data_IF_497072968343
#
_entry.id   IF_497072968343
#
_cell.length_a   1.000
_cell.length_b   1.000
_cell.length_c   1.000
_cell.angle_alpha   90.00
_cell.angle_beta   90.00
_cell.angle_gamma   90.00
#
_symmetry.space_group_name_H-M   'P 1'
#
loop_
_entity.id
_entity.type
_entity.pdbx_description
1 polymer ?
#
# COMPACT_ATOMS: atom_id res chain seq x y z
N UNK A 1 29.25 17.34 -36.86
CA UNK A 1 27.82 17.06 -38.51
C UNK A 1 27.89 18.62 -38.69
N UNK A 2 27.92 19.63 -38.09
CA UNK A 2 28.58 21.07 -38.34
C UNK A 2 29.40 21.35 -39.43
N UNK A 3 30.71 20.53 -39.00
CA UNK A 3 31.66 20.48 -39.98
C UNK A 3 31.73 20.03 -41.04
N UNK A 4 30.57 19.30 -41.51
CA UNK A 4 30.20 18.31 -42.39
C UNK A 4 29.55 19.23 -43.53
N UNK A 5 28.18 20.20 -42.99
CA UNK A 5 27.88 21.18 -44.24
C UNK A 5 28.49 22.20 -44.19
N UNK A 6 29.94 22.59 -43.32
CA UNK A 6 30.62 23.86 -43.01
C UNK A 6 31.50 23.63 -44.69
N UNK A 7 32.24 21.89 -44.70
CA UNK A 7 33.39 21.52 -45.86
C UNK A 7 32.62 21.75 -46.96
N UNK A 8 31.40 20.82 -46.91
CA UNK A 8 30.91 20.95 -48.35
C UNK A 8 30.71 22.37 -48.78
N UNK A 9 30.01 22.96 -47.86
CA UNK A 9 29.87 24.62 -48.40
C UNK A 9 31.33 25.33 -48.85
N UNK A 10 32.05 25.38 -47.92
CA UNK A 10 33.32 25.67 -48.46
C UNK A 10 34.02 25.21 -49.86
N UNK A 11 33.47 24.12 -50.30
CA UNK A 11 34.04 23.55 -51.35
C UNK A 11 32.95 23.78 -52.70
N UNK A 12 31.98 24.14 -52.26
CA UNK A 12 30.33 24.61 -52.91
C UNK A 12 31.31 25.97 -53.45
N UNK A 13 31.54 26.59 -52.41
CA UNK A 13 32.25 28.27 -52.92
C UNK A 13 33.59 28.86 -53.38
N UNK A 14 33.97 27.24 -53.85
CA UNK A 14 35.48 27.58 -54.03
C UNK A 14 35.27 26.69 -55.54
N UNK A 15 34.29 26.12 -56.01
CA UNK A 15 33.89 25.25 -57.66
C UNK A 15 34.54 26.47 -58.48
N UNK A 16 33.68 27.51 -58.65
CA UNK A 16 34.00 28.87 -59.95
C UNK A 16 35.39 29.14 -59.40
N UNK A 17 36.10 29.00 -58.87
CA UNK A 17 38.06 29.15 -58.66
C UNK A 17 38.65 27.88 -59.54
N UNK A 18 38.04 26.72 -58.89
CA UNK A 18 38.33 25.44 -59.28
C UNK A 18 38.84 25.11 -60.77
N UNK A 19 37.46 25.11 -61.52
CA UNK A 19 37.35 25.07 -63.13
C UNK A 19 37.64 25.67 -63.88
N UNK A 20 38.10 27.34 -63.63
CA UNK A 20 38.34 28.35 -64.42
C UNK A 20 39.60 27.94 -65.23
N UNK A 21 40.20 26.99 -65.37
CA UNK A 21 41.89 26.33 -66.23
C UNK A 21 41.27 26.24 -67.12
N UNK A 22 41.49 26.79 -68.30
CA UNK A 22 41.87 26.62 -69.64
C UNK A 22 41.30 25.85 -70.92
N UNK A 23 40.28 25.87 -71.31
CA UNK A 23 39.75 25.30 -72.11
C UNK A 23 38.46 25.80 -72.64
N UNK A 24 37.87 26.74 -73.72
CA UNK A 24 37.37 27.29 -74.64
C UNK A 24 35.55 27.26 -73.82
N UNK A 25 35.35 28.30 -73.46
CA UNK A 25 34.33 29.10 -73.21
C UNK A 25 32.95 28.61 -72.66
N UNK A 26 32.66 27.41 -73.77
CA UNK A 26 30.95 26.76 -73.67
C UNK A 26 30.84 26.06 -72.51
N UNK A 27 32.07 25.36 -72.21
CA UNK A 27 31.60 23.87 -71.47
C UNK A 27 32.10 23.99 -70.11
N UNK A 28 32.87 25.23 -69.41
CA UNK A 28 33.07 25.72 -68.03
C UNK A 28 31.87 26.03 -67.24
N UNK A 29 31.04 26.33 -67.98
CA UNK A 29 29.86 27.08 -66.83
C UNK A 29 28.85 25.82 -66.77
N UNK A 30 28.49 24.58 -67.78
CA UNK A 30 28.11 23.29 -67.60
C UNK A 30 28.42 22.43 -66.67
N UNK A 31 29.87 22.84 -66.49
CA UNK A 31 30.60 21.63 -65.82
C UNK A 31 30.87 22.04 -63.79
N UNK A 32 30.33 23.55 -64.11
CA UNK A 32 30.31 24.29 -62.81
C UNK A 32 29.18 23.96 -62.12
N UNK A 33 27.54 24.00 -62.84
CA UNK A 33 26.85 24.23 -62.72
C UNK A 33 26.03 22.62 -62.24
N UNK A 34 26.58 21.92 -62.95
CA UNK A 34 26.65 20.51 -62.79
C UNK A 34 27.35 19.85 -61.01
N UNK A 35 28.73 20.11 -61.15
CA UNK A 35 29.38 20.59 -59.50
C UNK A 35 28.57 20.58 -58.68
N UNK A 36 27.96 21.62 -58.53
CA UNK A 36 27.24 22.62 -57.77
C UNK A 36 25.63 21.63 -57.29
N UNK A 37 25.33 21.10 -58.46
CA UNK A 37 24.13 20.43 -58.20
C UNK A 37 24.59 19.08 -57.33
N UNK A 38 25.67 18.57 -58.18
CA UNK A 38 25.54 17.13 -57.44
C UNK A 38 26.43 17.40 -55.70
N UNK A 39 27.18 18.72 -55.47
CA UNK A 39 27.40 18.68 -54.03
C UNK A 39 26.38 19.07 -53.74
N UNK A 40 25.22 19.93 -54.04
CA UNK A 40 24.04 20.18 -52.80
C UNK A 40 23.20 18.98 -52.68
N UNK A 41 22.95 18.31 -54.04
CA UNK A 41 22.08 16.58 -53.56
C UNK A 41 23.10 16.31 -52.40
N UNK A 42 24.60 16.23 -52.54
CA UNK A 42 25.03 15.05 -51.57
C UNK A 42 24.49 15.30 -49.73
N UNK A 43 24.71 17.06 -50.17
CA UNK A 43 24.40 17.99 -48.84
C UNK A 43 22.86 17.17 -48.28
N UNK A 44 22.29 17.50 -49.00
CA UNK A 44 20.69 17.31 -48.85
C UNK A 44 20.15 16.18 -48.66
N UNK A 45 20.93 15.09 -48.98
CA UNK A 45 20.95 13.36 -48.81
C UNK A 45 20.95 13.61 -47.55
N UNK A 46 22.22 13.93 -47.07
CA UNK A 46 23.12 13.75 -45.30
C UNK A 46 22.05 14.64 -44.76
N UNK A 47 21.35 15.66 -45.16
CA UNK A 47 20.45 16.34 -43.82
C UNK A 47 19.32 15.94 -44.32
N UNK A 48 18.71 14.96 -44.87
CA UNK A 48 17.44 13.95 -44.59
C UNK A 48 18.12 12.53 -43.55
N UNK A 49 18.79 12.19 -43.84
CA UNK A 49 19.50 11.07 -42.94
C UNK A 49 19.62 11.25 -41.86
N UNK A 50 20.21 12.12 -41.51
CA UNK A 50 20.33 12.97 -40.14
C UNK A 50 18.80 12.94 -39.39
N UNK A 51 18.32 14.53 -40.32
CA UNK A 51 16.92 14.73 -39.50
C UNK A 51 16.19 13.02 -39.33
N UNK A 52 16.53 11.96 -40.09
CA UNK A 52 15.42 10.60 -39.62
C UNK A 52 15.99 10.19 -38.08
N UNK A 53 18.14 10.17 -38.07
CA UNK A 53 18.58 9.53 -37.22
C UNK A 53 18.50 10.54 -35.66
N UNK A 54 17.67 11.84 -35.78
CA UNK A 54 17.30 12.61 -34.66
C UNK A 54 15.89 12.32 -34.44
N UNK A 55 15.01 12.15 -35.43
CA UNK A 55 13.76 11.82 -35.08
C UNK A 55 14.12 10.93 -34.35
N UNK A 56 14.22 9.48 -34.64
CA UNK A 56 14.46 8.28 -34.21
C UNK A 56 14.81 7.99 -32.91
N UNK A 57 16.30 8.62 -32.25
CA UNK A 57 16.82 8.90 -31.25
C UNK A 57 15.95 9.82 -30.02
N UNK A 58 15.27 10.55 -30.82
CA UNK A 58 14.09 11.50 -29.80
C UNK A 58 13.00 10.48 -29.33
N UNK A 59 12.41 9.68 -30.07
CA UNK A 59 11.38 9.09 -29.95
C UNK A 59 12.43 7.46 -28.92
N UNK A 60 13.00 7.11 -29.17
CA UNK A 60 14.05 6.30 -28.17
C UNK A 60 14.36 7.03 -26.75
N UNK A 61 14.88 8.18 -26.34
CA UNK A 61 15.00 8.49 -25.53
C UNK A 61 13.78 8.77 -24.59
N UNK A 62 12.13 9.20 -25.35
CA UNK A 62 11.37 9.63 -24.75
C UNK A 62 10.71 8.10 -24.24
N UNK A 63 10.59 7.23 -24.85
CA UNK A 63 10.46 5.68 -24.48
C UNK A 63 11.07 4.91 -23.20
N UNK A 64 12.46 5.35 -23.46
CA UNK A 64 12.93 5.40 -22.46
C UNK A 64 12.87 5.93 -21.18
N UNK A 65 12.91 7.32 -21.41
CA UNK A 65 12.31 8.26 -19.97
C UNK A 65 10.92 7.78 -19.56
N UNK A 66 10.20 7.35 -20.13
CA UNK A 66 9.02 6.70 -19.58
C UNK A 66 8.46 5.52 -19.00
N UNK A 67 9.23 4.39 -19.77
CA UNK A 67 9.81 3.25 -18.99
C UNK A 67 10.47 3.73 -17.80
N UNK A 68 11.83 4.45 -17.32
CA UNK A 68 12.03 4.84 -16.78
C UNK A 68 11.51 5.35 -15.50
N UNK A 69 10.61 6.07 -15.66
CA UNK A 69 9.35 6.89 -14.91
C UNK A 69 8.32 5.82 -14.11
N UNK A 70 8.10 4.93 -15.10
CA UNK A 70 7.08 3.47 -14.88
C UNK A 70 8.12 3.20 -13.62
N UNK A 71 9.04 2.69 -13.88
CA UNK A 71 10.06 1.31 -12.75
C UNK A 71 10.37 2.32 -11.40
N UNK A 72 10.75 3.81 -11.59
CA UNK A 72 10.96 4.58 -10.63
C UNK A 72 9.55 4.85 -9.83
N UNK A 73 8.51 4.91 -10.16
CA UNK A 73 6.94 4.96 -9.53
C UNK A 73 6.44 3.03 -9.05
N UNK A 74 7.20 1.96 -9.76
CA UNK A 74 6.60 0.82 -9.53
C UNK A 74 7.28 0.51 -8.05
N UNK A 75 8.67 1.11 -7.88
CA UNK A 75 10.06 1.00 -6.83
C UNK A 75 9.38 1.83 -5.82
N UNK A 76 8.91 2.94 -5.90
CA UNK A 76 8.08 3.88 -4.97
C UNK A 76 6.90 3.20 -3.83
N UNK A 77 6.00 2.80 -5.19
CA UNK A 77 5.00 1.77 -4.43
C UNK A 77 5.26 0.21 -4.05
N UNK A 78 6.20 -0.76 -4.52
CA UNK A 78 6.57 -1.79 -4.11
C UNK A 78 7.08 -0.98 -2.22
N UNK A 79 8.23 -0.44 -2.23
CA UNK A 79 8.50 0.33 -0.78
C UNK A 79 7.37 0.65 0.16
N UNK A 80 6.46 1.44 0.02
CA UNK A 80 5.54 1.86 0.73
C UNK A 80 4.68 0.91 1.22
N UNK A 81 4.37 -0.59 0.20
CA UNK A 81 4.13 -1.83 0.49
C UNK A 81 4.71 -2.36 1.63
N UNK A 82 5.93 -2.70 1.16
CA UNK A 82 6.68 -3.38 2.30
C UNK A 82 6.81 -2.74 3.59
N UNK A 83 6.73 -0.80 3.65
CA UNK A 83 6.71 -0.68 4.78
C UNK A 83 5.40 -0.68 5.62
N UNK A 84 4.10 -0.55 4.69
CA UNK A 84 2.63 -1.15 5.38
C UNK A 84 2.56 -2.41 5.99
N UNK A 85 3.20 -3.32 5.40
CA UNK A 85 3.52 -4.55 5.78
C UNK A 85 4.01 -4.79 6.82
N UNK A 86 5.29 -4.29 7.09
CA UNK A 86 6.65 -4.13 8.62
C UNK A 86 5.80 -3.83 9.13
N UNK A 87 4.83 -2.36 8.79
CA UNK A 87 3.90 -1.96 10.02
C UNK A 87 2.98 -2.91 10.79
N UNK A 88 2.44 -3.59 10.03
CA UNK A 88 1.43 -4.86 10.38
C UNK A 88 1.68 -5.75 11.28
N UNK A 89 3.22 -6.26 10.68
CA UNK A 89 3.94 -6.98 11.49
C UNK A 89 4.33 -6.38 12.92
N UNK A 90 4.61 -5.67 12.84
CA UNK A 90 5.37 -4.78 14.35
C UNK A 90 3.99 -4.70 15.08
N UNK A 91 2.67 -4.32 14.80
CA UNK A 91 1.34 -4.54 15.47
C UNK A 91 1.07 -5.90 15.84
N UNK A 92 1.18 -6.70 14.67
CA UNK A 92 0.97 -7.93 15.28
C UNK A 92 1.82 -8.77 15.85
N UNK A 93 3.10 -8.51 16.16
CA UNK A 93 4.44 -8.93 16.95
C UNK A 93 3.71 -8.42 18.49
N UNK A 94 3.55 -6.70 18.88
CA UNK A 94 3.33 -6.32 19.93
C UNK A 94 2.07 -6.79 20.43
N UNK A 95 1.35 -6.95 19.55
CA UNK A 95 -0.24 -7.82 20.26
C UNK A 95 0.01 -9.21 20.65
N UNK A 96 0.97 -10.11 19.95
CA UNK A 96 0.89 -10.86 20.19
C UNK A 96 2.00 -11.83 21.74
N UNK A 97 2.79 -10.45 21.83
CA UNK A 97 3.81 -10.93 22.68
C UNK A 97 3.47 -10.27 23.64
N UNK A 98 2.72 -9.32 24.07
CA UNK A 98 1.54 -8.92 24.72
C UNK A 98 0.98 -9.68 25.68
N UNK A 99 1.00 -10.57 25.31
CA UNK A 99 -0.22 -12.18 25.93
C UNK A 99 1.16 -13.19 26.42
N UNK A 100 2.29 -12.92 25.96
CA UNK A 100 2.93 -13.96 26.45
C UNK A 100 3.94 -13.89 27.52
N UNK A 101 3.67 -12.23 28.34
CA UNK A 101 4.14 -12.11 29.86
C UNK A 101 3.11 -13.38 30.68
N UNK A 102 3.65 -14.14 30.48
CA UNK A 102 2.01 -15.19 31.89
C UNK A 102 2.61 -15.03 33.18
N UNK A 103 3.40 -14.37 33.36
CA UNK A 103 4.30 -13.93 34.84
C UNK A 103 3.28 -12.91 35.96
N UNK A 104 2.74 -12.05 35.31
CA UNK A 104 1.96 -10.96 36.58
C UNK A 104 0.94 -10.56 35.37
N UNK A 105 -0.21 -10.91 34.79
CA UNK A 105 -1.45 -10.08 34.28
C UNK A 105 -1.94 -9.79 35.13
N UNK A 106 -1.48 -8.32 35.86
CA UNK A 106 -2.91 -7.37 36.77
C UNK A 106 -3.44 -7.42 35.25
N UNK A 107 -5.73 -6.43 36.64
CA UNK A 107 -6.59 -5.75 36.13
C UNK A 107 -5.85 -4.65 35.08
N UNK A 108 -5.01 -3.94 35.18
CA UNK A 108 -4.06 -2.97 34.89
C UNK A 108 -3.68 -3.19 32.84
N UNK A 109 -2.66 -4.06 33.50
CA UNK A 109 -2.32 -4.63 32.28
C UNK A 109 -3.06 -5.08 31.51
N UNK A 110 -4.20 -6.10 31.55
CA UNK A 110 -5.48 -6.53 31.08
C UNK A 110 -5.97 -5.18 30.05
N UNK A 111 -6.58 -3.90 31.13
CA UNK A 111 -7.15 -3.04 30.58
C UNK A 111 -6.76 -2.40 29.17
N UNK A 112 -5.45 -2.56 29.53
CA UNK A 112 -4.17 -1.96 28.90
C UNK A 112 -3.82 -2.91 27.44
N UNK A 113 -4.15 -4.18 27.33
CA UNK A 113 -4.24 -5.15 26.50
C UNK A 113 -5.54 -4.66 25.48
N UNK A 114 -6.69 -4.68 25.79
CA UNK A 114 -7.79 -4.81 25.50
C UNK A 114 -7.45 -2.98 24.83
N UNK A 115 -7.36 -2.07 26.05
CA UNK A 115 -6.88 -0.45 24.67
C UNK A 115 -6.38 -0.45 23.49
N UNK A 116 -5.00 -1.60 23.85
CA UNK A 116 -3.96 -1.92 22.66
C UNK A 116 -4.44 -2.65 21.55
N UNK A 117 -5.31 -3.74 22.11
CA UNK A 117 -6.05 -4.60 20.51
C UNK A 117 -6.87 -3.65 20.15
N UNK A 118 -8.01 -2.86 20.85
CA UNK A 118 -8.74 -2.13 19.88
C UNK A 118 -8.13 -0.56 19.52
N UNK A 119 -7.23 -0.51 19.70
CA UNK A 119 -6.58 0.88 18.84
C UNK A 119 -5.73 0.29 17.70
N UNK A 120 -4.94 -0.72 18.06
CA UNK A 120 -4.68 -1.59 16.63
C UNK A 120 -5.24 -1.99 15.61
N UNK A 121 -7.14 -1.95 16.15
CA UNK A 121 -8.03 -2.07 15.28
C UNK A 121 -8.43 -0.78 14.41
N UNK A 122 -8.33 0.11 15.28
CA UNK A 122 -8.40 1.19 14.63
C UNK A 122 -7.64 1.74 13.23
N UNK A 123 -6.47 1.47 14.04
CA UNK A 123 -5.37 2.20 13.02
C UNK A 123 -5.14 0.91 11.96
N UNK A 124 -5.56 -0.09 11.68
CA UNK A 124 -5.44 -1.06 10.91
C UNK A 124 -7.01 -0.55 9.95
N UNK A 125 -7.95 -0.44 9.93
CA UNK A 125 -9.05 -0.08 9.16
C UNK A 125 -9.37 1.57 9.23
N UNK A 126 -8.07 2.43 9.73
CA UNK A 126 -8.58 4.25 9.50
C UNK A 126 -9.12 4.36 10.31
N UNK A 127 -10.23 3.91 11.13
CA UNK A 127 -11.18 4.15 12.09
C UNK A 127 -11.05 4.80 13.00
N UNK A 128 -12.09 5.93 13.23
CA UNK A 128 -12.30 6.43 14.60
C UNK A 128 -12.49 5.81 16.01
N UNK A 129 -13.04 4.66 15.85
CA UNK A 129 -13.38 4.08 16.66
C UNK A 129 -13.76 2.37 16.98
N UNK A 130 -13.43 2.01 18.09
CA UNK A 130 -13.85 0.96 18.51
C UNK A 130 -14.16 0.36 19.75
N UNK A 131 -14.52 -0.79 20.08
CA UNK A 131 -14.58 -1.12 21.38
C UNK A 131 -14.97 -2.81 21.15
N UNK A 132 -14.53 -3.15 22.32
CA UNK A 132 -14.42 -4.65 22.39
C UNK A 132 -15.69 -5.21 23.65
N UNK A 133 -16.73 -6.38 23.00
CA UNK A 133 -17.30 -6.47 23.85
C UNK A 133 -17.26 -8.28 24.30
N UNK A 134 -17.73 -8.45 25.26
CA UNK A 134 -18.17 -10.30 25.64
C UNK A 134 -19.20 -10.64 26.23
N UNK A 135 -19.75 -11.52 25.59
CA UNK A 135 -21.41 -11.70 25.63
C UNK A 135 -21.34 -13.32 25.60
N UNK A 136 -21.99 -13.26 26.73
CA UNK A 136 -22.29 -15.13 27.32
C UNK A 136 -23.64 -15.31 26.52
N UNK A 137 -23.38 -16.72 26.20
CA UNK A 137 -24.25 -17.17 25.02
C UNK A 137 -25.50 -18.00 25.48
N UNK A 138 -25.31 -18.16 26.64
CA UNK A 138 -26.23 -18.61 27.88
C UNK A 138 -27.28 -17.81 28.20
N UNK A 139 -26.63 -16.64 28.77
CA UNK A 139 -27.47 -15.69 29.18
C UNK A 139 -27.63 -14.53 28.68
N UNK A 140 -27.07 -14.45 27.45
CA UNK A 140 -27.27 -13.50 26.43
C UNK A 140 -26.80 -12.10 27.34
N UNK A 141 -26.33 -12.13 28.26
CA UNK A 141 -26.00 -11.04 28.67
C UNK A 141 -24.40 -10.28 28.79
N UNK A 142 -24.02 -8.95 28.31
CA UNK A 142 -22.49 -8.48 28.40
C UNK A 142 -21.84 -8.68 29.35
N UNK A 143 -20.88 -9.48 29.50
CA UNK A 143 -20.19 -10.02 30.71
C UNK A 143 -19.03 -8.91 31.09
N UNK A 144 -18.69 -8.54 30.04
CA UNK A 144 -17.57 -7.04 29.89
C UNK A 144 -17.46 -6.06 29.14
N UNK A 145 -17.38 -5.10 29.13
CA UNK A 145 -17.31 -4.04 27.68
C UNK A 145 -15.84 -2.91 28.09
N UNK A 146 -15.13 -2.97 27.09
CA UNK A 146 -14.10 -2.11 26.71
C UNK A 146 -14.22 -1.01 25.80
N UNK A 147 -14.46 0.18 26.17
CA UNK A 147 -15.03 0.96 25.11
C UNK A 147 -13.39 2.09 25.22
N UNK A 148 -12.99 2.84 24.04
CA UNK A 148 -11.99 3.46 23.89
C UNK A 148 -12.91 5.14 24.22
N UNK A 149 -12.27 6.41 25.22
CA UNK A 149 -13.15 7.71 25.76
C UNK A 149 -13.58 8.05 24.67
N UNK A 150 -13.07 8.01 22.94
CA UNK A 150 -13.56 8.61 21.83
C UNK A 150 -14.80 7.75 21.23
N UNK A 151 -15.31 6.87 22.01
CA UNK A 151 -16.51 6.14 21.57
C UNK A 151 -17.59 5.77 22.82
N UNK A 152 -18.04 6.74 22.98
CA UNK A 152 -19.25 7.04 24.01
C UNK A 152 -20.55 7.13 23.03
N UNK A 153 -20.40 7.00 22.25
CA UNK A 153 -21.88 6.68 21.38
C UNK A 153 -22.10 5.66 20.67
N UNK A 154 -21.32 4.70 20.64
CA UNK A 154 -21.48 3.31 19.86
C UNK A 154 -22.65 2.58 20.86
N UNK A 155 -23.37 1.87 20.60
CA UNK A 155 -24.61 1.38 21.19
C UNK A 155 -25.57 0.33 20.54
N UNK A 156 -24.57 -1.00 20.45
CA UNK A 156 -24.90 -2.54 19.34
C UNK A 156 -26.03 -3.28 20.78
N UNK A 157 -26.98 -3.61 20.24
CA UNK A 157 -28.08 -4.86 20.79
C UNK A 157 -27.19 -6.02 20.95
N UNK A 158 -27.06 -6.55 22.00
CA UNK A 158 -26.62 -7.96 21.95
C UNK A 158 -27.21 -8.96 21.54
N UNK A 159 -28.59 -8.67 20.99
CA UNK A 159 -29.52 -9.68 19.91
C UNK A 159 -28.87 -9.68 18.47
N UNK A 160 -28.14 -8.35 17.87
CA UNK A 160 -27.83 -8.03 16.63
C UNK A 160 -26.00 -8.87 16.71
N UNK A 161 -25.74 -8.97 17.88
CA UNK A 161 -24.07 -9.43 18.23
C UNK A 161 -24.29 -11.49 17.95
N UNK A 162 -25.68 -11.64 18.71
CA UNK A 162 -25.78 -13.02 18.93
C UNK A 162 -26.47 -13.64 17.63
N UNK A 163 -27.06 -12.95 16.77
CA UNK A 163 -27.04 -13.53 15.57
C UNK A 163 -26.30 -13.45 14.51
N UNK A 164 -25.48 -13.43 14.41
CA UNK A 164 -24.12 -13.66 13.83
C UNK A 164 -23.96 -15.60 13.66
N UNK A 165 -24.45 -16.35 12.95
CA UNK A 165 -23.80 -17.23 12.31
C UNK A 165 -22.88 -17.98 12.71
N UNK A 166 -22.67 -19.25 12.93
CA UNK A 166 -21.04 -19.80 13.51
C UNK A 166 -20.37 -19.25 12.37
N UNK A 167 -20.54 -19.29 11.29
CA UNK A 167 -19.56 -19.42 10.34
C UNK A 167 -19.44 -17.85 9.62
N UNK A 168 -20.32 -16.80 9.95
CA UNK A 168 -20.02 -15.68 9.66
C UNK A 168 -19.36 -14.75 10.99
N UNK A 169 -18.18 -14.54 10.90
CA UNK A 169 -16.92 -13.75 11.77
C UNK A 169 -17.25 -12.26 11.54
N UNK A 170 -18.12 -12.04 10.88
CA UNK A 170 -17.64 -10.45 10.12
C UNK A 170 -19.39 -10.49 9.24
N UNK A 171 -19.91 -9.02 10.33
CA UNK A 171 -20.95 -8.17 9.62
C UNK A 171 -20.92 -6.93 9.90
N UNK A 172 -21.64 -6.12 8.83
CA UNK A 172 -22.01 -5.11 8.73
C UNK A 172 -23.37 -5.00 9.23
N UNK A 173 -23.39 -3.77 10.00
CA UNK A 173 -24.89 -3.26 10.31
C UNK A 173 -24.60 -2.03 10.76
N UNK A 174 -25.36 -1.23 9.86
CA UNK A 174 -25.69 0.82 10.63
C UNK A 174 -24.52 1.44 10.58
N UNK A 175 -23.43 1.15 9.29
CA UNK A 175 -22.07 1.58 9.63
C UNK A 175 -21.13 0.69 10.48
N UNK A 176 -21.74 0.08 11.18
CA UNK A 176 -20.69 -0.73 12.01
C UNK A 176 -20.39 -2.02 11.51
N UNK A 177 -18.34 -2.16 11.36
CA UNK A 177 -18.36 -3.39 11.30
C UNK A 177 -17.98 -4.39 12.80
N UNK A 178 -19.00 -5.31 12.49
CA UNK A 178 -18.66 -5.87 13.53
C UNK A 178 -18.13 -7.71 13.34
N UNK A 179 -16.92 -7.68 14.45
CA UNK A 179 -15.82 -8.98 13.57
C UNK A 179 -15.92 -9.68 15.23
N UNK A 180 -16.62 -11.06 14.83
CA UNK A 180 -16.63 -11.68 16.18
C UNK A 180 -15.72 -12.67 16.03
N UNK A 181 -15.36 -13.48 17.65
CA UNK A 181 -14.00 -14.20 17.82
C UNK A 181 -14.60 -15.60 16.95
N UNK A 182 -13.63 -16.48 16.09
CA UNK A 182 -14.00 -17.32 15.58
C UNK A 182 -14.25 -18.64 16.83
N UNK A 183 -13.77 -18.78 18.28
CA UNK A 183 -13.94 -19.38 18.77
C UNK A 183 -14.44 -19.38 20.15
N UNK A 184 -15.56 -20.12 21.04
CA UNK A 184 -16.43 -19.49 21.84
C UNK A 184 -15.99 -20.18 23.34
N UNK A 185 -15.38 -19.21 24.18
CA UNK A 185 -14.93 -19.87 25.49
C UNK A 185 -15.53 -19.44 26.55
N UNK A 186 -15.86 -20.96 27.53
CA UNK A 186 -16.38 -20.62 28.95
C UNK A 186 -17.83 -20.33 28.56
N UNK A 187 -18.37 -20.38 26.75
CA UNK A 187 -19.58 -19.85 26.61
C UNK A 187 -19.60 -18.39 26.47
N UNK A 188 -18.74 -18.18 26.25
CA UNK A 188 -18.64 -16.03 26.27
C UNK A 188 -18.04 -16.13 24.74
N UNK A 189 -18.28 -15.48 23.87
CA UNK A 189 -18.08 -15.01 22.62
C UNK A 189 -17.44 -13.14 22.79
N UNK A 190 -16.39 -13.47 21.87
CA UNK A 190 -16.07 -11.77 21.76
C UNK A 190 -16.19 -11.17 20.37
N UNK A 191 -16.84 -10.24 20.50
CA UNK A 191 -17.15 -9.24 19.75
C UNK A 191 -16.12 -8.12 19.46
N UNK A 192 -15.60 -7.29 18.47
CA UNK A 192 -14.80 -6.40 18.12
C UNK A 192 -15.76 -5.59 17.23
N UNK A 193 -16.36 -4.08 17.70
CA UNK A 193 -17.25 -3.88 17.08
C UNK A 193 -16.68 -2.24 16.58
N UNK A 194 -16.89 -1.94 15.36
CA UNK A 194 -15.86 -0.54 14.52
C UNK A 194 -16.35 0.14 14.05
N UNK A 195 -16.31 1.34 14.53
CA UNK A 195 -17.54 2.52 13.25
C UNK A 195 -16.41 3.50 12.58
N UNK A 196 -17.13 4.29 11.68
CA UNK A 196 -16.28 5.00 10.65
C UNK A 196 -14.70 4.96 10.47
N UNK A 197 -14.93 3.17 9.69
CA UNK A 197 -13.90 2.59 9.60
C UNK A 197 -13.76 3.36 7.57
N UNK A 198 -12.56 3.15 6.96
CA UNK A 198 -12.30 3.30 5.72
C UNK A 198 -12.78 1.96 4.57
N UNK A 199 -13.41 1.82 4.22
CA UNK A 199 -14.58 0.94 3.11
C UNK A 199 -13.25 0.04 2.08
N UNK A 200 -12.16 1.08 1.94
CA UNK A 200 -11.18 -0.02 1.45
C UNK A 200 -10.18 -0.34 1.63
N UNK A 201 -10.00 0.06 3.57
CA UNK A 201 -9.28 -0.83 4.10
C UNK A 201 -9.31 -2.28 4.75
N UNK A 202 -10.94 -2.12 4.91
CA UNK A 202 -11.96 -2.57 4.80
C UNK A 202 -11.65 -4.35 4.00
N UNK A 203 -11.84 -3.38 2.82
CA UNK A 203 -11.77 -4.60 1.73
C UNK A 203 -11.17 -5.71 1.07
N UNK A 204 -9.97 -5.11 2.27
CA UNK A 204 -8.95 -6.21 2.06
C UNK A 204 -8.80 -7.25 2.96
N UNK A 205 -8.70 -8.54 2.29
CA UNK A 205 -8.54 -10.04 2.93
C UNK A 205 -8.04 -9.84 4.34
N UNK A 206 -6.56 -9.67 4.23
CA UNK A 206 -5.56 -9.81 4.76
C UNK A 206 -5.80 -8.73 6.39
N UNK A 207 -6.40 -7.79 6.20
CA UNK A 207 -6.99 -7.01 7.27
C UNK A 207 -7.91 -7.50 7.83
N UNK A 208 -9.07 -7.89 7.33
CA UNK A 208 -10.22 -9.03 7.72
C UNK A 208 -9.82 -10.26 8.75
N UNK A 209 -8.57 -11.06 8.08
CA UNK A 209 -7.87 -12.10 8.71
C UNK A 209 -7.46 -11.09 10.31
N UNK A 210 -6.58 -10.46 10.47
CA UNK A 210 -6.01 -9.65 11.46
C UNK A 210 -7.12 -9.31 12.36
N UNK A 211 -8.44 -8.87 12.00
CA UNK A 211 -9.37 -8.50 12.81
C UNK A 211 -9.94 -9.21 13.64
N UNK A 212 -10.24 -10.69 12.99
CA UNK A 212 -10.42 -12.36 13.33
C UNK A 212 -9.24 -12.57 14.96
N UNK A 213 -8.24 -12.13 14.30
CA UNK A 213 -7.12 -12.70 15.00
C UNK A 213 -6.98 -11.83 16.40
N UNK A 214 -7.76 -10.23 16.41
CA UNK A 214 -7.58 -9.92 17.54
C UNK A 214 -8.53 -9.92 18.23
N UNK A 215 -9.85 -10.36 17.97
CA UNK A 215 -10.91 -10.55 18.45
C UNK A 215 -11.20 -12.00 19.04
N UNK A 216 -10.02 -13.07 18.58
CA UNK A 216 -9.75 -14.29 19.00
C UNK A 216 -8.84 -13.92 20.49
N UNK A 217 -7.95 -13.03 20.54
CA UNK A 217 -6.59 -12.94 21.50
C UNK A 217 -7.75 -12.09 22.36
N UNK A 218 -8.66 -11.32 22.44
CA UNK A 218 -9.37 -10.59 23.77
C UNK A 218 -9.86 -11.65 24.12
N UNK A 219 -10.87 -12.79 23.41
CA UNK A 219 -11.63 -13.83 24.19
C UNK A 219 -10.71 -15.26 24.82
N UNK A 220 -9.29 -14.84 24.49
CA UNK A 220 -8.49 -15.76 25.68
C UNK A 220 -8.08 -15.24 26.64
N UNK A 221 -7.26 -13.51 26.51
CA UNK A 221 -7.18 -12.75 27.19
C UNK A 221 -8.11 -12.64 28.66
N UNK A 222 -9.64 -12.73 27.84
CA UNK A 222 -10.47 -12.80 28.67
C UNK A 222 -10.74 -13.97 30.00
N UNK A 223 -11.02 -15.11 29.19
CA UNK A 223 -11.33 -16.51 29.31
C UNK A 223 -9.78 -16.74 30.36
N UNK A 224 -8.91 -16.22 30.21
CA UNK A 224 -7.72 -16.14 31.08
C UNK A 224 -8.00 -15.76 32.39
N UNK A 225 -8.03 -14.43 32.54
CA UNK A 225 -8.66 -14.05 34.07
C UNK A 225 -9.48 -13.99 34.48
N UNK A 226 -10.80 -14.67 34.01
CA UNK A 226 -12.04 -15.76 34.68
C UNK A 226 -11.24 -16.91 35.69
N UNK A 227 -10.64 -17.38 34.53
CA UNK A 227 -9.40 -18.54 35.62
C UNK A 227 -9.05 -18.02 36.70
N UNK A 228 -8.17 -16.93 36.20
CA UNK A 228 -7.59 -16.97 37.74
C UNK A 228 -8.32 -16.04 38.80
N UNK A 229 -9.30 -15.23 38.33
CA UNK A 229 -10.37 -15.39 39.98
C UNK A 229 -10.96 -16.58 40.19
N UNK A 230 -11.12 -17.44 39.49
CA UNK A 230 -11.72 -18.55 40.23
C UNK A 230 -11.13 -19.19 41.08
N UNK A 231 -9.49 -19.42 40.72
CA UNK A 231 -8.72 -20.02 41.27
C UNK A 231 -7.89 -18.96 42.59
N UNK A 232 -8.28 -17.68 42.23
CA UNK A 232 -7.92 -16.38 43.86
C UNK A 232 -9.54 -17.05 44.89
N UNK A 233 -10.77 -17.52 44.30
CA UNK A 233 -11.77 -17.00 45.62
C UNK A 233 -11.61 -18.70 46.00
N UNK A 234 -11.33 -19.60 45.61
CA UNK A 234 -11.14 -20.87 45.97
C UNK A 234 -9.76 -20.97 47.12
N UNK A 235 -8.62 -20.18 46.66
CA UNK A 235 -7.70 -20.72 47.15
C UNK A 235 -7.67 -19.67 48.99
N UNK A 236 -8.63 -19.11 48.70
CA UNK A 236 -9.20 -17.92 49.84
C UNK A 236 -10.04 -18.85 50.60
N UNK A 237 -10.62 -19.57 50.39
CA UNK A 237 -11.67 -20.69 51.13
C UNK A 237 -10.90 -22.00 51.97
N UNK A 238 -9.48 -22.34 51.25
CA UNK A 238 -8.71 -23.11 52.10
C UNK A 238 -8.24 -22.98 52.82
N UNK A 239 -7.97 -21.43 53.65
CA UNK A 239 -7.37 -20.88 55.03
C UNK A 239 -7.84 -20.44 55.71
N UNK A 240 -9.54 -20.28 55.77
CA UNK A 240 -10.32 -19.75 57.17
C UNK A 240 -10.78 -21.47 57.61
#
# INVERSE_FOLDING_TARGET
MYWIFAILFSIAVLIPDIIRNDTDFLMEERAEEAAIFVLGSIAFLTFIINERKIALQKKEKEIAQKKMSQTVKDLVDSYSYIGEVNRKIDILMGVALGLTERSTLDRKKEKETYESIATAANFLLKANCSMIRFINLKTRRTEKEIKIPECANISVSNNNLIGMNENINIKKQNGLLIVSSPQIINNAKGYLIISDYDAQEEGKPKNTEILKLFASQAIFLYAYMLKEESNKNNSGIANN
#
